data_IF_546996750081
#
_entry.id   IF_546996750081
#
_cell.length_a   1.000
_cell.length_b   1.000
_cell.length_c   1.000
_cell.angle_alpha   90.00
_cell.angle_beta   90.00
_cell.angle_gamma   90.00
#
_symmetry.space_group_name_H-M   'P 1'
#
loop_
_entity.id
_entity.type
_entity.pdbx_description
1 polymer ?
#
# COMPACT_ATOMS: atom_id res chain seq x y z
N UNK A 1 -21.82 3.67 -5.11
CA UNK A 1 -20.75 3.25 -5.22
C UNK A 1 -20.95 1.26 -4.41
N UNK A 2 -20.47 0.81 -4.99
CA UNK A 2 -20.39 -0.49 -4.14
C UNK A 2 -20.00 -0.63 -2.54
N UNK A 3 -20.91 -1.28 -1.73
CA UNK A 3 -20.35 -1.08 -0.48
C UNK A 3 -18.87 -1.21 0.04
N UNK A 4 -17.59 -1.81 -0.49
CA UNK A 4 -16.60 -2.33 -0.06
C UNK A 4 -15.57 -0.78 -0.66
N UNK A 5 -16.17 -0.48 -1.65
CA UNK A 5 -15.20 0.93 -1.75
C UNK A 5 -15.66 2.40 -1.02
N UNK A 6 -16.92 2.20 -0.79
CA UNK A 6 -17.30 3.18 0.65
C UNK A 6 -16.92 3.42 1.74
N UNK A 7 -15.95 1.86 2.28
CA UNK A 7 -15.40 1.50 3.65
C UNK A 7 -14.01 2.07 3.00
N UNK A 8 -13.41 1.56 2.45
CA UNK A 8 -11.93 1.34 1.55
C UNK A 8 -11.17 3.67 1.78
N UNK A 9 -12.31 4.05 0.50
CA UNK A 9 -12.33 5.45 0.66
C UNK A 9 -11.96 6.06 2.22
N UNK A 10 -12.47 6.17 2.96
CA UNK A 10 -12.06 7.06 4.27
C UNK A 10 -10.79 5.97 5.09
N UNK A 11 -10.75 4.62 4.45
CA UNK A 11 -9.06 4.30 5.34
C UNK A 11 -8.56 4.56 4.74
N UNK A 12 -8.42 4.64 3.03
CA UNK A 12 -7.27 5.18 2.43
C UNK A 12 -7.06 6.86 2.83
N UNK A 13 -7.72 7.65 2.92
CA UNK A 13 -7.63 8.99 3.18
C UNK A 13 -7.19 9.44 4.63
N UNK A 14 -7.74 8.31 5.38
CA UNK A 14 -7.37 8.83 6.93
C UNK A 14 -5.54 8.34 6.70
N UNK A 15 -5.35 7.05 6.31
CA UNK A 15 -4.27 6.47 6.63
C UNK A 15 -3.13 7.15 5.56
N UNK A 16 -3.40 7.55 4.08
CA UNK A 16 -2.64 8.32 3.56
C UNK A 16 -2.39 10.06 4.54
N UNK A 17 -3.36 10.42 5.22
CA UNK A 17 -3.26 11.68 6.25
C UNK A 17 -1.88 11.43 7.09
N UNK A 18 -2.33 10.34 7.46
CA UNK A 18 -1.35 9.98 8.73
C UNK A 18 -0.13 9.74 8.23
N UNK A 19 0.02 8.90 7.29
CA UNK A 19 1.37 8.27 6.88
C UNK A 19 2.20 9.85 5.96
N UNK A 20 1.34 11.07 5.45
CA UNK A 20 1.87 12.44 5.38
C UNK A 20 2.72 12.72 6.61
N UNK A 21 1.68 12.94 7.36
CA UNK A 21 2.21 13.65 8.36
C UNK A 21 2.87 13.05 9.08
N UNK A 22 3.25 11.52 9.63
CA UNK A 22 4.43 11.13 10.23
C UNK A 22 5.74 10.97 9.51
N UNK A 23 5.09 11.22 7.67
CA UNK A 23 6.56 11.40 6.95
C UNK A 23 6.98 12.87 7.13
N UNK A 24 6.26 13.88 7.44
CA UNK A 24 6.85 15.07 7.94
C UNK A 24 7.33 15.22 8.99
N UNK A 25 6.96 14.79 10.40
CA UNK A 25 7.81 14.79 11.63
C UNK A 25 9.09 13.59 11.74
N UNK A 26 9.52 12.92 10.93
CA UNK A 26 10.33 11.47 10.84
C UNK A 26 10.52 11.72 10.09
N UNK A 27 10.96 11.82 8.97
CA UNK A 27 11.40 11.43 7.72
C UNK A 27 11.07 9.88 6.65
N UNK A 28 11.58 9.81 5.82
CA UNK A 28 11.24 8.64 5.43
C UNK A 28 12.43 7.92 5.84
N UNK A 29 13.39 7.82 6.42
CA UNK A 29 14.36 7.36 7.15
C UNK A 29 14.57 7.14 8.61
N UNK A 30 13.17 8.21 9.30
CA UNK A 30 13.29 7.91 10.58
C UNK A 30 12.07 6.72 10.88
N UNK A 31 10.89 6.36 10.11
CA UNK A 31 10.06 5.02 9.77
C UNK A 31 10.71 3.85 9.92
N UNK A 32 11.82 4.07 9.16
CA UNK A 32 12.51 2.97 8.57
C UNK A 32 13.41 2.46 10.01
N UNK A 33 14.30 3.42 10.88
CA UNK A 33 14.63 2.97 12.10
C UNK A 33 13.66 2.57 13.12
N UNK A 34 12.34 3.36 13.18
CA UNK A 34 11.77 2.88 14.26
C UNK A 34 11.29 1.51 13.99
N UNK A 35 11.04 1.22 12.70
CA UNK A 35 11.02 0.05 12.50
C UNK A 35 11.76 -1.49 12.73
N UNK A 36 13.10 -0.65 12.53
CA UNK A 36 14.13 -1.96 13.04
C UNK A 36 14.77 -1.74 13.98
N UNK A 37 14.01 -0.68 16.09
CA UNK A 37 14.33 -0.34 16.76
C UNK A 37 14.53 -1.62 17.79
N UNK A 38 13.60 -2.74 17.44
CA UNK A 38 13.39 -3.72 18.45
C UNK A 38 13.47 -4.97 17.53
N UNK A 39 13.24 -6.37 18.07
CA UNK A 39 12.25 -7.30 17.67
C UNK A 39 10.97 -7.61 16.92
N UNK A 40 10.34 -6.84 18.62
CA UNK A 40 8.75 -6.59 17.89
C UNK A 40 8.19 -5.64 16.52
N UNK A 41 9.20 -4.50 16.30
CA UNK A 41 9.04 -3.50 15.47
C UNK A 41 9.48 -4.52 14.17
N UNK A 42 10.55 -4.82 14.18
CA UNK A 42 10.97 -5.91 13.16
C UNK A 42 10.14 -7.06 12.44
N UNK A 43 9.31 -7.63 13.53
CA UNK A 43 8.47 -8.46 12.87
C UNK A 43 7.48 -7.72 12.37
N UNK A 44 6.68 -7.08 12.53
CA UNK A 44 5.80 -6.04 11.94
C UNK A 44 6.37 -5.80 10.67
N UNK A 45 7.72 -4.76 10.90
CA UNK A 45 7.93 -4.60 9.38
C UNK A 45 8.35 -5.71 8.32
N UNK A 46 8.60 -6.73 8.80
CA UNK A 46 8.86 -7.55 7.63
C UNK A 46 7.63 -8.50 7.30
N UNK A 47 6.69 -8.76 8.21
CA UNK A 47 5.06 -8.84 7.68
C UNK A 47 5.08 -7.80 7.04
N UNK A 48 5.08 -6.68 6.94
CA UNK A 48 4.23 -5.84 6.00
C UNK A 48 5.28 -5.73 4.53
N UNK A 49 6.95 -6.19 4.99
CA UNK A 49 7.07 -6.49 3.84
C UNK A 49 6.74 -7.33 2.63
N UNK A 50 6.27 -8.62 3.36
CA UNK A 50 6.23 -9.94 2.43
C UNK A 50 4.53 -9.54 2.64
N UNK A 51 3.66 -9.57 3.32
CA UNK A 51 2.80 -8.74 2.53
C UNK A 51 2.04 -7.83 1.36
N UNK A 52 3.28 -6.87 1.48
CA UNK A 52 3.15 -6.01 0.23
C UNK A 52 3.84 -6.83 -1.09
N UNK A 53 4.69 -7.57 -0.64
CA UNK A 53 5.31 -8.34 -1.95
C UNK A 53 4.23 -9.09 -2.74
N UNK A 54 3.46 -9.98 -2.21
CA UNK A 54 2.33 -10.98 -2.44
C UNK A 54 1.43 -10.31 -2.96
N UNK A 55 0.99 -8.69 -2.02
CA UNK A 55 -0.39 -8.10 -2.85
C UNK A 55 0.14 -7.35 -4.16
N UNK A 56 1.62 -7.00 -4.45
CA UNK A 56 2.20 -6.75 -5.34
C UNK A 56 2.26 -7.96 -6.79
N UNK A 57 2.37 -8.83 -6.50
CA UNK A 57 2.45 -10.06 -7.25
C UNK A 57 1.09 -10.23 -7.93
N UNK A 58 -0.52 -10.10 -6.78
CA UNK A 58 -1.65 -10.53 -6.81
C UNK A 58 -1.63 -9.27 -8.22
N UNK A 59 -1.37 -7.69 -7.41
CA UNK A 59 -1.95 -7.13 -8.68
C UNK A 59 -1.21 -7.08 -9.78
N UNK A 60 0.01 -7.47 -10.20
CA UNK A 60 1.09 -7.87 -11.10
C UNK A 60 -0.18 -9.17 -12.20
N UNK A 61 -0.51 -10.02 -11.33
CA UNK A 61 -1.32 -11.09 -12.40
C UNK A 61 -2.46 -10.89 -12.58
N UNK A 62 -3.51 -9.78 -11.85
CA UNK A 62 -4.58 -9.30 -12.27
C UNK A 62 -4.34 -8.43 -13.06
N UNK A 63 -3.55 -7.38 -13.24
CA UNK A 63 -3.76 -6.21 -14.57
C UNK A 63 -2.71 -7.20 -15.56
N UNK A 64 -1.94 -8.35 -15.94
CA UNK A 64 -1.76 -8.76 -16.65
C UNK A 64 -2.55 -9.21 -17.36
N UNK A 65 -3.90 -9.88 -16.95
CA UNK A 65 -5.02 -10.64 -17.01
C UNK A 65 -5.59 -9.71 -17.90
N UNK A 66 -5.97 -8.47 -17.61
CA UNK A 66 -6.49 -7.32 -18.47
C UNK A 66 -5.75 -6.31 -19.24
N UNK A 67 -4.74 -6.50 -19.60
CA UNK A 67 -4.06 -5.89 -20.12
C UNK A 67 -2.93 -4.67 -19.82
N UNK A 68 -2.79 -4.63 -18.53
CA UNK A 68 -2.79 -3.66 -18.20
C UNK A 68 -1.53 -3.32 -17.31
N UNK A 69 -0.78 -2.20 -17.17
CA UNK A 69 0.27 -1.87 -16.65
C UNK A 69 0.55 -2.34 -15.22
N UNK A 70 0.98 -3.23 -14.42
CA UNK A 70 1.05 -3.30 -13.15
C UNK A 70 2.05 -2.41 -12.12
N UNK A 71 3.32 -1.97 -12.97
CA UNK A 71 4.37 -1.35 -12.18
C UNK A 71 3.98 -0.02 -11.10
N UNK A 72 3.26 0.97 -11.28
CA UNK A 72 2.32 1.79 -10.88
C UNK A 72 2.10 1.48 -9.75
N UNK A 73 1.10 0.72 -9.13
CA UNK A 73 0.92 0.25 -8.35
C UNK A 73 1.95 -0.72 -7.53
N UNK A 74 3.20 -1.58 -8.10
CA UNK A 74 4.36 -2.14 -7.40
C UNK A 74 5.36 -0.75 -6.89
N UNK A 75 5.41 0.36 -7.78
CA UNK A 75 6.43 1.32 -6.85
C UNK A 75 5.71 2.32 -5.84
N UNK A 76 3.98 2.11 -5.76
CA UNK A 76 3.42 2.91 -5.30
C UNK A 76 3.60 2.12 -3.83
N UNK A 77 3.51 0.79 -4.19
CA UNK A 77 3.47 -0.38 -2.87
C UNK A 77 5.21 0.02 -2.23
N UNK A 78 5.74 -0.15 -3.14
CA UNK A 78 7.38 -0.43 -2.73
C UNK A 78 7.75 1.08 -1.71
N UNK A 79 7.32 2.16 -2.04
CA UNK A 79 7.48 3.21 -1.84
C UNK A 79 6.38 3.28 0.12
N UNK A 80 5.50 3.08 -0.90
CA UNK A 80 4.29 3.46 0.28
C UNK A 80 3.36 2.87 1.06
N UNK A 81 4.09 1.66 1.15
CA UNK A 81 3.39 0.62 1.56
C UNK A 81 1.99 -0.29 1.29
N UNK A 82 1.02 -0.39 2.00
CA UNK A 82 -0.39 -0.52 1.70
C UNK A 82 -0.87 0.48 1.26
N UNK A 83 -0.58 1.76 0.72
CA UNK A 83 -1.21 2.58 -0.21
C UNK A 83 -0.91 2.53 -1.64
N UNK A 84 -0.47 1.43 -2.28
CA UNK A 84 -0.16 0.58 -2.59
C UNK A 84 -1.27 0.24 -3.54
N UNK A 85 -1.41 -1.16 -2.79
CA UNK A 85 -2.93 -1.91 -3.08
C UNK A 85 -4.50 -1.15 -2.59
N UNK A 86 -4.30 -0.12 -1.51
CA UNK A 86 -5.44 0.32 -1.29
C UNK A 86 -6.02 1.84 -2.63
N UNK A 87 -4.75 1.93 -3.77
CA UNK A 87 -5.26 2.52 -4.13
C UNK A 87 -5.49 1.61 -5.43
N UNK A 88 -5.01 0.85 -5.40
CA UNK A 88 -5.36 -0.26 -6.81
C UNK A 88 -6.89 -0.57 -6.31
N UNK A 89 -6.81 -0.90 -5.78
CA UNK A 89 -8.47 -1.22 -4.98
C UNK A 89 -9.53 -0.37 -5.11
N UNK A 90 -9.45 0.81 -5.21
CA UNK A 90 -10.50 2.15 -4.98
C UNK A 90 -10.56 1.83 -6.92
N UNK A 91 -8.94 2.12 -7.66
CA UNK A 91 -9.08 2.36 -9.06
C UNK A 91 -10.19 1.94 -10.09
N UNK A 92 -10.97 2.53 -11.02
CA UNK A 92 -12.21 1.85 -11.58
C UNK A 92 -11.75 0.65 -12.35
N UNK A 93 -12.36 -0.60 -11.92
CA UNK A 93 -12.60 -1.57 -12.73
C UNK A 93 -13.69 -1.29 -13.81
N UNK A 94 -13.55 -1.03 -14.99
CA UNK A 94 -14.73 -0.73 -16.31
C UNK A 94 -14.69 -2.47 -16.63
N UNK A 95 -15.73 -2.70 -16.28
CA UNK A 95 -16.54 -3.99 -16.95
C UNK A 95 -16.09 -3.74 -17.93
N UNK A 96 -15.60 -5.23 -18.97
CA UNK A 96 -15.74 -5.55 -20.36
C UNK A 96 -16.73 -5.29 -20.87
#
# INVERSE_FOLDING_TARGET
MPAHKALLWPVALAFAAFSTWVLWQLGYFGIWQGGFANLGSMQITFDLIIACTLLVGYIARDCRARGKPWWPWALLTLVGGSLGPLAYLLWPRRKA
#
